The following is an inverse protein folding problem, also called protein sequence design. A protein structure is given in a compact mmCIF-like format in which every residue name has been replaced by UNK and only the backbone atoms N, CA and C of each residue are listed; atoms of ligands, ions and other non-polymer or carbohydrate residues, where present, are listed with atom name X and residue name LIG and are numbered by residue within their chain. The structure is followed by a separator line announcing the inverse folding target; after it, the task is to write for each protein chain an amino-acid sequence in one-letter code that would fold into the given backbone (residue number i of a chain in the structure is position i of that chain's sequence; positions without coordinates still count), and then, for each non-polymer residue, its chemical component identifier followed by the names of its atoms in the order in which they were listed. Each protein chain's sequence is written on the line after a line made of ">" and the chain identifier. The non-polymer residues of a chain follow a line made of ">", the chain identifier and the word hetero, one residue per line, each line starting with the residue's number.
data_IF_950958014147
#
_entry.id   IF_950958014147
#
_cell.length_a   1.000
_cell.length_b   1.000
_cell.length_c   1.000
_cell.angle_alpha   90.00
_cell.angle_beta   90.00
_cell.angle_gamma   90.00
#
_symmetry.space_group_name_H-M   'P 1'
#
loop_
_entity.id
_entity.type
_entity.pdbx_description
1 polymer ?
#
# COMPACT_ATOMS: atom_id res chain seq x y z
N UNK A 1 -25.15 -33.17 28.53
CA UNK A 1 -24.63 -32.27 29.15
C UNK A 1 -23.02 -32.00 28.16
N UNK A 2 -23.25 -31.52 27.04
CA UNK A 2 -22.29 -31.39 26.18
C UNK A 2 -22.32 -30.39 25.11
N UNK A 3 -22.17 -29.13 25.42
CA UNK A 3 -22.78 -27.97 24.22
C UNK A 3 -21.78 -26.62 24.96
N UNK A 4 -21.57 -26.48 26.05
CA UNK A 4 -20.17 -25.30 26.71
C UNK A 4 -19.06 -25.15 25.88
N UNK A 5 -18.32 -26.29 26.22
CA UNK A 5 -16.91 -26.79 25.90
C UNK A 5 -16.99 -26.46 24.27
N UNK A 6 -17.82 -26.82 23.49
CA UNK A 6 -17.49 -26.93 22.03
C UNK A 6 -18.10 -25.62 21.37
N UNK A 7 -18.73 -24.79 21.48
CA UNK A 7 -18.88 -23.77 21.48
C UNK A 7 -17.68 -22.31 21.86
N UNK A 8 -16.90 -22.31 22.74
CA UNK A 8 -15.66 -21.92 23.23
C UNK A 8 -14.27 -22.45 22.25
N UNK A 9 -14.26 -23.36 21.41
CA UNK A 9 -13.54 -24.03 20.50
C UNK A 9 -13.76 -23.57 19.53
N UNK A 10 -15.09 -23.50 19.06
CA UNK A 10 -15.27 -22.97 17.93
C UNK A 10 -14.89 -21.06 17.49
N UNK A 11 -15.39 -20.70 19.01
CA UNK A 11 -15.22 -19.38 18.81
C UNK A 11 -13.23 -18.87 18.84
N UNK A 12 -12.55 -19.61 19.69
CA UNK A 12 -11.27 -19.61 19.53
C UNK A 12 -10.71 -20.18 18.60
N UNK A 13 -11.14 -20.79 17.72
CA UNK A 13 -10.85 -21.57 15.99
C UNK A 13 -10.73 -19.97 15.10
N UNK A 14 -12.26 -19.71 15.11
CA UNK A 14 -12.43 -18.50 14.60
C UNK A 14 -11.96 -17.68 14.54
N UNK A 15 -11.66 -17.14 16.31
CA UNK A 15 -10.76 -15.53 16.60
C UNK A 15 -9.61 -15.97 16.16
N UNK A 16 -9.13 -16.55 16.12
CA UNK A 16 -7.22 -17.30 15.48
C UNK A 16 -6.83 -17.37 13.55
N UNK A 17 -8.48 -18.20 13.51
CA UNK A 17 -8.55 -17.98 11.93
C UNK A 17 -8.48 -16.12 11.37
N UNK A 18 -9.61 -15.14 12.00
CA UNK A 18 -9.23 -14.21 12.29
C UNK A 18 -8.11 -12.86 12.28
N UNK A 19 -7.89 -13.50 13.03
CA UNK A 19 -6.43 -13.08 13.87
C UNK A 19 -5.27 -13.51 13.07
N UNK A 20 -4.66 -14.54 12.40
CA UNK A 20 -3.70 -15.41 11.44
C UNK A 20 -4.29 -14.84 10.14
N UNK A 21 -5.35 -15.31 9.56
CA UNK A 21 -5.29 -15.37 8.15
C UNK A 21 -6.02 -13.80 7.79
N UNK A 22 -7.23 -12.71 8.11
CA UNK A 22 -8.11 -12.27 7.80
C UNK A 22 -6.83 -10.71 8.06
N UNK A 23 -6.81 -10.93 9.07
CA UNK A 23 -5.49 -9.06 9.42
C UNK A 23 -4.32 -9.13 8.70
N UNK A 24 -3.64 -10.29 8.56
CA UNK A 24 -2.14 -9.67 7.73
C UNK A 24 -2.67 -9.95 6.27
N UNK A 25 -4.00 -10.29 5.97
CA UNK A 25 -4.13 -10.27 4.16
C UNK A 25 -4.86 -8.79 3.85
N UNK A 26 -5.01 -8.41 5.23
CA UNK A 26 -5.76 -6.71 5.00
C UNK A 26 -3.96 -6.09 5.47
N UNK A 27 -3.74 -6.55 6.28
CA UNK A 27 -2.20 -5.11 6.10
C UNK A 27 -1.53 -5.44 4.82
N UNK A 28 -1.46 -6.86 4.32
CA UNK A 28 -0.49 -7.22 3.22
C UNK A 28 -1.14 -6.62 1.47
N UNK A 29 -2.38 -5.80 1.91
CA UNK A 29 -2.44 -5.04 0.86
C UNK A 29 -1.87 -4.24 -0.10
N UNK A 30 -0.88 -3.47 0.22
CA UNK A 30 0.09 -3.00 -0.49
C UNK A 30 0.92 -3.81 -1.32
N UNK A 31 0.99 -5.35 -1.15
CA UNK A 31 2.09 -6.13 -2.05
C UNK A 31 1.66 -6.35 -3.20
N UNK A 32 -0.11 -6.02 -3.34
CA UNK A 32 -0.52 -6.43 -4.97
C UNK A 32 -0.65 -5.17 -5.49
N UNK A 33 0.02 -4.18 -5.37
CA UNK A 33 -0.25 -2.42 -5.42
C UNK A 33 0.52 -2.42 -6.86
N UNK A 34 0.16 -2.75 -8.27
CA UNK A 34 1.11 -2.52 -9.37
C UNK A 34 2.18 -1.00 -8.92
N UNK A 35 3.31 -1.19 -9.73
CA UNK A 35 4.09 -0.18 -10.12
C UNK A 35 4.21 0.81 -10.96
N UNK A 36 2.80 0.37 -11.74
CA UNK A 36 2.65 0.68 -13.08
C UNK A 36 1.15 1.87 -12.55
N UNK A 37 0.92 1.90 -11.28
CA UNK A 37 -0.07 2.41 -10.86
C UNK A 37 0.58 3.74 -10.69
N UNK A 38 1.98 3.43 -10.34
CA UNK A 38 2.67 4.97 -10.07
C UNK A 38 3.35 5.32 -10.75
N UNK A 39 3.95 4.60 -11.78
CA UNK A 39 4.12 5.10 -13.40
C UNK A 39 3.02 6.09 -13.72
N UNK A 40 1.85 5.51 -14.38
CA UNK A 40 0.69 6.14 -14.74
C UNK A 40 0.37 7.25 -13.95
N UNK A 41 0.54 7.25 -12.74
CA UNK A 41 0.21 8.81 -12.08
C UNK A 41 1.29 9.80 -12.17
N UNK A 42 2.47 9.98 -12.28
CA UNK A 42 3.69 10.45 -12.62
C UNK A 42 3.38 10.85 -14.26
N UNK A 43 3.40 10.01 -15.07
CA UNK A 43 3.11 10.51 -16.37
C UNK A 43 1.98 11.47 -16.45
N UNK A 44 0.77 11.21 -15.77
CA UNK A 44 -0.40 11.81 -15.81
C UNK A 44 -0.13 13.89 -15.63
N UNK A 45 1.08 13.36 -14.41
CA UNK A 45 1.21 14.72 -13.88
C UNK A 45 2.38 15.57 -14.62
N UNK A 46 2.78 14.95 -15.77
CA UNK A 46 3.80 15.29 -16.95
C UNK A 46 5.38 14.94 -16.26
N UNK A 47 6.04 14.45 -15.76
CA UNK A 47 6.86 13.37 -15.43
C UNK A 47 7.17 12.31 -16.50
N UNK A 48 8.38 12.34 -17.11
CA UNK A 48 9.22 11.52 -17.50
C UNK A 48 10.23 11.38 -17.59
N UNK A 49 10.93 9.82 -17.59
CA UNK A 49 11.70 9.23 -17.55
C UNK A 49 11.89 8.25 -16.11
N UNK A 50 10.57 7.92 -16.00
CA UNK A 50 10.67 7.53 -14.60
C UNK A 50 11.00 6.00 -14.27
N UNK A 51 12.41 6.19 -13.50
CA UNK A 51 12.48 4.82 -12.37
C UNK A 51 12.16 4.42 -10.93
N UNK A 52 11.16 3.62 -10.95
CA UNK A 52 10.87 2.93 -9.91
C UNK A 52 11.88 2.64 -8.84
N UNK A 53 12.33 2.91 -7.99
CA UNK A 53 13.89 3.09 -6.94
C UNK A 53 13.30 2.18 -5.78
N UNK A 54 12.15 2.49 -5.13
CA UNK A 54 11.54 1.74 -3.93
C UNK A 54 10.17 1.28 -4.17
N UNK A 55 9.94 0.06 -3.20
CA UNK A 55 8.45 0.00 -3.56
C UNK A 55 8.41 -0.90 -1.75
N UNK A 56 7.29 -0.03 -1.18
CA UNK A 56 7.26 -0.18 0.35
C UNK A 56 5.73 -0.65 0.10
N UNK A 57 5.31 -1.58 1.14
CA UNK A 57 3.76 -2.07 1.59
C UNK A 57 3.79 -2.00 3.13
N UNK A 58 4.64 -2.22 3.60
CA UNK A 58 4.13 -2.30 5.23
C UNK A 58 4.65 -0.85 5.73
N UNK A 59 3.71 -0.19 6.95
CA UNK A 59 4.03 0.85 7.75
C UNK A 59 4.06 2.14 6.71
N UNK A 60 3.51 2.01 5.21
CA UNK A 60 3.49 3.45 5.03
C UNK A 60 2.76 4.29 5.40
N UNK A 61 2.10 4.63 6.23
CA UNK A 61 1.55 5.41 6.69
C UNK A 61 2.48 6.64 7.88
N UNK A 62 3.22 5.88 8.50
CA UNK A 62 4.60 6.36 9.34
C UNK A 62 5.57 6.52 8.77
N UNK A 63 5.78 6.56 6.76
CA UNK A 63 6.91 7.26 6.58
C UNK A 63 6.29 7.82 4.86
N UNK A 64 5.30 8.59 5.52
CA UNK A 64 4.75 9.92 4.81
C UNK A 64 3.96 10.22 3.69
N UNK A 65 3.31 8.88 4.03
CA UNK A 65 1.79 8.47 2.77
C UNK A 65 1.00 8.48 4.12
N UNK A 66 -0.45 8.32 3.78
CA UNK A 66 -1.95 8.55 4.71
C UNK A 66 -1.39 6.94 5.69
N UNK A 67 -1.90 7.11 6.64
CA UNK A 67 -2.18 5.81 7.31
C UNK A 67 -3.15 4.72 6.50
N UNK A 68 -4.17 5.65 5.74
CA UNK A 68 -5.27 4.53 4.52
C UNK A 68 -4.47 4.15 3.19
N UNK A 69 -3.12 4.80 3.72
CA UNK A 69 -2.80 4.29 1.71
C UNK A 69 -1.89 2.44 2.12
N UNK A 70 -2.03 1.99 1.07
CA UNK A 70 -1.73 0.63 0.53
C UNK A 70 0.25 0.87 0.33
N UNK A 71 0.42 1.53 -0.52
CA UNK A 71 1.90 1.72 -1.33
C UNK A 71 2.58 2.58 -0.81
N UNK A 72 3.60 2.62 -0.56
CA UNK A 72 4.50 3.75 -1.15
C UNK A 72 5.78 3.71 -2.34
N UNK A 73 5.54 4.00 -3.51
CA UNK A 73 6.40 3.81 -4.27
C UNK A 73 7.45 5.01 -4.29
N UNK A 74 8.73 5.24 -4.01
CA UNK A 74 9.96 5.95 -4.44
C UNK A 74 10.11 5.91 -6.29
N UNK A 75 10.13 7.08 -6.82
CA UNK A 75 10.44 6.90 -8.05
C UNK A 75 11.38 8.24 -8.45
N UNK A 76 12.53 8.12 -9.05
CA UNK A 76 13.36 9.29 -10.15
C UNK A 76 13.01 9.24 -11.32
N UNK A 77 12.50 10.95 -11.23
CA UNK A 77 12.06 11.20 -13.05
C UNK A 77 12.27 12.80 -13.31
N UNK A 78 11.84 12.75 -14.09
CA UNK A 78 12.58 14.24 -14.88
C UNK A 78 11.06 15.05 -14.97
N UNK A 79 10.34 15.88 -14.30
CA UNK A 79 9.65 17.08 -13.54
C UNK A 79 9.21 17.55 -14.79
N UNK A 80 7.89 18.32 -15.29
CA UNK A 80 8.41 18.89 -16.54
C UNK A 80 9.19 20.10 -16.73
N UNK A 81 9.60 20.74 -15.48
CA UNK A 81 10.85 21.85 -15.74
C UNK A 81 11.46 21.32 -16.53
N UNK A 82 12.35 19.81 -16.72
CA UNK A 82 13.19 19.29 -16.99
C UNK A 82 14.14 18.96 -16.15
N UNK A 83 14.40 19.28 -14.72
CA UNK A 83 15.11 18.61 -13.38
C UNK A 83 14.72 17.63 -12.78
N UNK A 84 15.78 16.87 -12.81
CA UNK A 84 15.53 15.12 -12.60
C UNK A 84 15.43 15.41 -10.81
N UNK A 85 14.24 14.81 -10.35
CA UNK A 85 14.27 15.20 -9.06
C UNK A 85 14.08 13.09 -8.46
N UNK A 86 13.87 13.24 -7.20
CA UNK A 86 13.48 11.97 -6.36
C UNK A 86 11.55 12.49 -5.94
N UNK A 87 10.86 11.65 -6.00
CA UNK A 87 9.72 11.66 -5.90
C UNK A 87 9.09 10.41 -5.20
N UNK A 88 7.91 10.34 -4.50
CA UNK A 88 7.20 9.29 -3.64
C UNK A 88 5.77 9.74 -3.91
N UNK A 89 4.75 8.26 -4.49
CA UNK A 89 3.70 8.08 -5.14
C UNK A 89 2.95 7.21 -3.88
N UNK A 90 2.16 8.00 -3.37
CA UNK A 90 1.31 7.01 -2.06
C UNK A 90 0.27 6.56 -3.14
N UNK A 91 -0.12 5.37 -2.77
CA UNK A 91 -0.99 4.88 -3.51
C UNK A 91 -1.98 3.88 -2.77
N UNK A 92 -3.36 3.78 -2.88
CA UNK A 92 -4.49 2.81 -1.53
C UNK A 92 -4.83 1.94 -1.98
N UNK A 93 -5.66 1.22 -1.63
CA UNK A 93 -5.73 -0.28 -2.20
C UNK A 93 -7.42 0.23 -3.21
N UNK A 94 -7.73 -0.47 -4.08
CA UNK A 94 -8.77 -1.06 -5.05
C UNK A 94 -9.52 -0.26 -5.27
N UNK A 95 -9.93 1.57 -4.55
CA UNK A 95 -10.40 2.08 -4.58
C UNK A 95 -10.05 3.84 -4.72
N UNK A 96 -8.57 3.72 -4.05
CA UNK A 96 -8.31 4.79 -3.47
C UNK A 96 -7.29 5.31 -4.62
N UNK A 97 -7.04 6.78 -5.47
CA UNK A 97 -6.21 7.15 -6.45
C UNK A 97 -4.52 7.09 -5.86
N UNK A 98 -3.73 7.68 -6.47
CA UNK A 98 -2.62 7.75 -6.31
C UNK A 98 -1.98 8.97 -6.10
N UNK A 99 -1.49 9.67 -5.22
CA UNK A 99 -1.09 10.97 -4.84
C UNK A 99 0.48 10.97 -4.42
N UNK A 100 1.12 12.07 -5.48
CA UNK A 100 2.11 12.15 -5.71
C UNK A 100 2.85 13.24 -4.75
N UNK A 101 3.97 12.81 -3.91
CA UNK A 101 4.45 13.81 -2.97
C UNK A 101 6.25 14.26 -3.42
N UNK A 102 5.96 15.09 -3.01
CA UNK A 102 7.62 15.95 -3.27
C UNK A 102 8.22 16.28 -1.71
N UNK A 103 9.59 15.53 -1.19
CA UNK A 103 9.78 16.12 0.02
C UNK A 103 10.70 17.68 -0.64
#
# INVERSE_FOLDING_TARGET
>A
MGNQKDSGVFHLIFFLFFLFVVTPLVSCRGALVDKDIAIRALEKQGYSNIEIVNHQYFWVGWKGCDSKDAAKFTARAVNPAGKQVEVFVCTGWLLKGATIRTD
#
